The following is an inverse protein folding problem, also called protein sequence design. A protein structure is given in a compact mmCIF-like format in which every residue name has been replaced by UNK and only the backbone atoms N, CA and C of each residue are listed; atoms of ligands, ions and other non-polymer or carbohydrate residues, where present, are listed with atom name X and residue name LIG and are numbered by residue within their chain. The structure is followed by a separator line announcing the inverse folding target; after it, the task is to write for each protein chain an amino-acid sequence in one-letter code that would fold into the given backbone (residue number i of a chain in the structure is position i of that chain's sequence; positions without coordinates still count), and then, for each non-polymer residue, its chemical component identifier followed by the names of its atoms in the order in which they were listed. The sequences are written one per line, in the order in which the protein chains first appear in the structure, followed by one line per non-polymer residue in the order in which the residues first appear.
data_IF_858549197084
#
_entry.id   IF_858549197084
#
_cell.length_a   1.000
_cell.length_b   1.000
_cell.length_c   1.000
_cell.angle_alpha   90.00
_cell.angle_beta   90.00
_cell.angle_gamma   90.00
#
_symmetry.space_group_name_H-M   'P 1'
#
loop_
_entity.id
_entity.type
_entity.pdbx_description
1 polymer ?
#
# COMPACT_ATOMS: atom_id res chain seq x y z
N UNK A 1 -21.97 27.75 -18.46
CA UNK A 1 -20.44 28.19 -17.71
C UNK A 1 -20.72 27.82 -16.26
N UNK A 2 -21.38 28.04 -15.45
CA UNK A 2 -21.25 27.96 -13.90
C UNK A 2 -21.95 27.09 -13.75
N UNK A 3 -22.46 25.90 -14.50
CA UNK A 3 -22.92 24.61 -13.65
C UNK A 3 -21.69 23.11 -13.85
N UNK A 4 -21.08 23.35 -15.02
CA UNK A 4 -19.72 22.37 -15.64
C UNK A 4 -18.89 22.75 -14.51
N UNK A 5 -18.57 24.24 -13.79
CA UNK A 5 -18.00 24.41 -12.96
C UNK A 5 -17.70 23.90 -11.62
N UNK A 6 -19.36 23.84 -10.83
CA UNK A 6 -19.86 23.02 -9.90
C UNK A 6 -20.21 22.01 -10.13
N UNK A 7 -20.14 21.13 -11.10
CA UNK A 7 -19.68 19.55 -11.47
C UNK A 7 -18.16 19.29 -11.30
N UNK A 8 -17.21 20.48 -11.57
CA UNK A 8 -15.74 19.50 -11.31
C UNK A 8 -15.50 19.96 -10.26
N UNK A 9 -15.80 20.99 -9.47
CA UNK A 9 -15.81 21.10 -8.29
C UNK A 9 -15.89 19.91 -7.08
N UNK A 10 -18.21 19.14 -7.28
CA UNK A 10 -17.96 17.64 -6.34
C UNK A 10 -17.27 16.94 -6.88
N UNK A 11 -16.70 16.88 -8.14
CA UNK A 11 -15.97 15.53 -8.98
C UNK A 11 -14.71 15.70 -8.39
N UNK A 12 -14.15 16.99 -8.16
CA UNK A 12 -12.65 17.03 -6.82
C UNK A 12 -12.76 16.98 -5.67
N UNK A 13 -14.19 17.03 -4.98
CA UNK A 13 -14.46 16.89 -3.98
C UNK A 13 -14.54 15.27 -3.82
N UNK A 14 -15.02 14.75 -4.45
CA UNK A 14 -15.22 13.09 -4.25
C UNK A 14 -13.88 12.71 -4.59
N UNK A 15 -12.98 12.78 -5.45
CA UNK A 15 -11.90 12.58 -5.34
C UNK A 15 -11.08 12.69 -5.03
N UNK A 16 -11.30 13.53 -4.20
CA UNK A 16 -10.12 14.01 -2.79
C UNK A 16 -10.53 13.19 -1.81
N UNK A 17 -11.93 13.20 -1.49
CA UNK A 17 -12.30 11.90 -0.77
C UNK A 17 -12.27 10.05 0.03
N UNK A 18 -12.32 10.08 -1.73
CA UNK A 18 -12.16 8.96 -2.08
C UNK A 18 -10.34 8.74 -1.71
N UNK A 19 -9.15 9.58 -2.26
CA UNK A 19 -7.74 9.62 -2.22
C UNK A 19 -7.44 9.80 -0.34
N UNK A 20 -8.31 9.90 0.24
CA UNK A 20 -8.15 10.30 1.74
C UNK A 20 -8.33 9.28 2.15
N UNK A 21 -9.42 8.03 2.02
CA UNK A 21 -10.18 7.02 2.58
C UNK A 21 -8.93 6.10 1.90
N UNK A 22 -8.24 6.20 0.87
CA UNK A 22 -7.54 4.97 0.57
C UNK A 22 -6.47 5.13 1.24
N UNK A 23 -5.49 6.20 1.57
CA UNK A 23 -4.79 6.77 2.74
C UNK A 23 -4.92 6.17 4.03
N UNK A 24 -5.42 6.21 4.68
CA UNK A 24 -6.70 5.76 5.77
C UNK A 24 -6.34 4.44 5.88
N UNK A 25 -7.15 4.05 4.90
CA UNK A 25 -6.48 2.23 4.52
C UNK A 25 -5.04 1.54 4.86
N UNK A 26 -4.63 2.70 3.58
CA UNK A 26 -2.94 1.99 3.73
C UNK A 26 -1.85 1.91 4.71
N UNK A 27 -2.84 3.00 5.59
CA UNK A 27 -1.87 3.44 6.88
C UNK A 27 -2.12 2.24 7.91
N UNK A 28 -3.51 2.23 8.19
CA UNK A 28 -4.01 0.74 8.94
C UNK A 28 -3.58 -0.03 8.41
N UNK A 29 -3.16 -0.72 7.31
CA UNK A 29 -2.66 -1.74 6.81
C UNK A 29 -1.26 -1.80 7.44
N UNK A 30 -0.55 -0.69 7.05
CA UNK A 30 1.27 -0.35 7.92
C UNK A 30 1.27 -0.37 9.27
N UNK A 31 0.24 -0.28 9.77
CA UNK A 31 0.24 -0.13 11.12
C UNK A 31 -0.56 -1.47 11.79
N UNK A 32 -0.94 -2.21 11.11
CA UNK A 32 -1.43 -3.94 11.35
C UNK A 32 -0.20 -4.73 11.59
N UNK A 33 -0.01 -5.55 12.69
CA UNK A 33 0.70 -7.01 12.85
C UNK A 33 0.53 -7.93 11.43
N UNK A 34 -1.12 -8.08 11.62
CA UNK A 34 -1.55 -9.16 10.61
C UNK A 34 -1.15 -8.82 9.37
N UNK A 35 -0.57 -9.86 8.50
CA UNK A 35 -0.64 -10.38 7.07
C UNK A 35 -2.24 -9.78 6.68
N UNK A 36 -2.26 -8.86 5.71
CA UNK A 36 -3.68 -8.98 5.07
C UNK A 36 -3.57 -10.11 4.25
N UNK A 37 -4.16 -10.60 3.63
CA UNK A 37 -5.05 -11.56 2.62
C UNK A 37 -4.43 -11.28 1.35
N UNK A 38 -4.36 -12.51 0.58
CA UNK A 38 -3.92 -11.52 -0.83
C UNK A 38 -4.92 -11.06 -1.95
N UNK A 39 -6.66 -11.61 -1.07
CA UNK A 39 -7.09 -10.47 -1.79
C UNK A 39 -7.54 -9.42 -0.82
N UNK A 40 -7.05 -9.26 0.09
CA UNK A 40 -7.31 -7.59 0.53
C UNK A 40 -5.96 -7.09 -0.15
N UNK A 41 -4.90 -7.51 -0.50
CA UNK A 41 -4.11 -7.06 -1.42
C UNK A 41 -4.47 -6.42 -2.57
N UNK A 42 -4.80 -7.50 -3.22
CA UNK A 42 -5.64 -7.53 -4.60
C UNK A 42 -6.78 -6.36 -4.67
N UNK A 43 -7.31 -6.06 -3.98
CA UNK A 43 -8.46 -5.28 -3.90
C UNK A 43 -7.91 -3.80 -3.47
N UNK A 44 -7.07 -3.46 -2.64
CA UNK A 44 -6.04 -2.35 -2.82
C UNK A 44 -5.78 -1.89 -4.20
N UNK A 45 -4.39 -3.05 -4.83
CA UNK A 45 -4.20 -2.82 -5.95
C UNK A 45 -5.18 -2.39 -7.18
N UNK A 46 -6.44 -2.26 -6.92
CA UNK A 46 -7.74 -2.37 -8.09
C UNK A 46 -7.58 -0.31 -8.18
N UNK A 47 -7.11 0.41 -7.22
CA UNK A 47 -6.97 1.95 -7.73
C UNK A 47 -6.85 2.42 -9.25
N UNK A 48 -7.71 2.72 -9.47
CA UNK A 48 -7.42 3.60 -11.03
C UNK A 48 -7.86 5.38 -10.40
N UNK A 49 -7.14 6.32 -11.56
CA UNK A 49 -7.12 7.69 -11.43
C UNK A 49 -8.28 8.27 -11.47
N UNK A 50 -8.50 9.25 -11.52
CA UNK A 50 -10.14 10.08 -11.57
C UNK A 50 -10.14 10.74 -12.92
N UNK A 51 -10.65 9.94 -13.99
CA UNK A 51 -10.86 11.14 -15.17
C UNK A 51 -11.75 12.31 -14.84
N UNK A 52 -11.41 13.08 -16.12
CA UNK A 52 -12.38 14.21 -16.37
C UNK A 52 -12.52 15.05 -15.54
N UNK A 53 -11.71 15.13 -14.39
CA UNK A 53 -12.02 15.87 -13.32
C UNK A 53 -11.28 17.27 -13.54
N UNK A 54 -11.40 17.84 -14.71
CA UNK A 54 -10.95 19.42 -15.14
C UNK A 54 -9.60 19.62 -14.39
N UNK A 55 -9.64 20.98 -14.08
CA UNK A 55 -8.87 22.17 -13.37
C UNK A 55 -9.09 21.90 -12.47
N UNK A 56 -8.16 21.70 -11.24
CA UNK A 56 -8.06 21.81 -9.67
C UNK A 56 -8.65 23.29 -9.45
N UNK A 57 -9.65 23.12 -8.45
CA UNK A 57 -10.46 24.47 -7.77
C UNK A 57 -9.30 24.63 -6.66
N UNK A 58 -9.24 26.44 -7.07
CA UNK A 58 -7.94 26.90 -5.86
C UNK A 58 -8.40 26.60 -4.49
N UNK A 59 -9.45 27.00 -4.47
CA UNK A 59 -10.07 26.50 -2.90
C UNK A 59 -9.31 25.19 -2.54
N UNK A 60 -9.09 24.42 -3.48
CA UNK A 60 -8.99 22.45 -2.88
C UNK A 60 -7.40 22.37 -3.71
N UNK A 61 -6.43 23.54 -3.65
CA UNK A 61 -5.35 23.71 -3.79
C UNK A 61 -4.63 23.07 -2.30
N UNK A 62 -4.73 23.88 -1.63
CA UNK A 62 -4.10 23.32 0.01
C UNK A 62 -3.77 21.92 0.31
N UNK A 63 -5.61 21.58 0.44
CA UNK A 63 -6.02 20.21 0.47
C UNK A 63 -4.88 19.12 -0.02
N UNK A 64 -5.21 19.09 -1.58
CA UNK A 64 -4.69 18.78 -2.37
C UNK A 64 -2.89 18.41 -2.44
N UNK A 65 -2.56 19.11 -2.37
CA UNK A 65 -0.82 19.46 -1.37
C UNK A 65 -0.88 19.00 -0.80
N UNK A 66 -1.42 18.53 0.85
CA UNK A 66 -1.21 17.84 1.94
C UNK A 66 -1.18 16.31 2.02
N UNK A 67 -2.85 16.42 1.15
CA UNK A 67 -2.95 14.91 0.84
C UNK A 67 -1.85 14.31 -0.34
N UNK A 68 -1.05 15.21 -1.18
CA UNK A 68 0.00 14.07 -2.00
C UNK A 68 1.44 14.83 -0.58
N UNK A 69 1.69 15.28 0.18
CA UNK A 69 3.03 15.02 0.78
C UNK A 69 2.91 13.50 1.86
N UNK A 70 1.18 13.84 2.13
CA UNK A 70 1.12 12.53 2.82
C UNK A 70 1.30 11.42 2.03
N UNK A 71 0.95 11.29 1.31
CA UNK A 71 0.90 9.81 0.15
C UNK A 71 2.32 9.75 -0.55
N UNK A 72 2.92 10.70 -0.29
CA UNK A 72 4.28 10.76 -0.54
C UNK A 72 5.20 9.78 0.66
N UNK A 73 4.93 10.61 1.98
CA UNK A 73 5.22 9.87 3.05
C UNK A 73 5.02 8.34 3.35
N UNK A 74 4.10 8.49 3.18
CA UNK A 74 3.29 6.42 3.01
C UNK A 74 3.89 5.51 2.27
N UNK A 75 4.24 6.13 0.86
CA UNK A 75 5.15 5.38 -0.38
C UNK A 75 5.89 5.12 0.25
N UNK A 76 6.75 6.01 0.68
CA UNK A 76 8.50 5.71 1.44
C UNK A 76 8.31 4.87 2.55
N UNK A 77 7.36 4.88 3.61
CA UNK A 77 7.09 3.95 4.91
C UNK A 77 6.90 2.59 4.09
N UNK A 78 5.54 2.19 3.31
CA UNK A 78 5.93 1.14 2.46
C UNK A 78 7.25 0.27 1.66
N UNK A 79 7.92 1.40 0.97
CA UNK A 79 9.08 0.97 0.29
C UNK A 79 10.22 0.62 1.50
N UNK A 80 9.68 0.97 2.52
CA UNK A 80 11.01 1.14 3.83
C UNK A 80 10.45 -0.31 4.83
N UNK A 81 9.77 -0.74 4.58
CA UNK A 81 8.82 -2.05 5.19
C UNK A 81 9.25 -3.24 4.61
N UNK A 82 8.97 -2.84 3.23
CA UNK A 82 9.09 -4.24 2.06
C UNK A 82 10.51 -3.99 2.14
N UNK A 83 11.40 -3.08 2.00
CA UNK A 83 12.62 -3.86 1.89
C UNK A 83 13.56 -4.33 2.86
N UNK A 84 12.74 -3.99 4.87
CA UNK A 84 13.43 -4.82 5.61
C UNK A 84 12.89 -6.36 5.58
N UNK A 85 11.49 -6.14 5.26
CA UNK A 85 11.29 -7.90 4.91
C UNK A 85 11.68 -8.64 3.85
N UNK A 86 12.55 -8.19 2.86
CA UNK A 86 13.07 -8.75 2.11
C UNK A 86 14.30 -9.06 2.71
N UNK A 87 15.03 -8.36 3.72
CA UNK A 87 16.47 -8.95 4.22
C UNK A 87 16.12 -9.82 5.08
N UNK A 88 15.40 -9.75 6.11
CA UNK A 88 14.61 -10.80 7.43
C UNK A 88 14.05 -11.81 6.37
N UNK A 89 13.96 -11.97 5.28
CA UNK A 89 13.25 -13.30 4.62
C UNK A 89 14.71 -14.11 3.86
N UNK A 90 15.80 -12.97 3.44
CA UNK A 90 16.89 -13.63 3.17
C UNK A 90 17.62 -14.37 4.32
N UNK A 91 18.07 -13.74 5.94
CA UNK A 91 18.71 -14.13 6.51
C UNK A 91 17.62 -15.53 7.06
N UNK A 92 16.84 -15.70 7.04
CA UNK A 92 16.05 -16.81 7.37
C UNK A 92 16.39 -18.39 6.44
N UNK A 93 16.07 -17.57 4.95
CA UNK A 93 16.75 -18.57 4.17
C UNK A 93 18.03 -19.37 4.23
N UNK A 94 19.03 -17.97 4.65
CA UNK A 94 20.34 -18.89 4.78
C UNK A 94 20.67 -19.65 6.07
N UNK A 95 19.87 -19.17 7.28
CA UNK A 95 19.97 -19.93 8.41
C UNK A 95 19.39 -21.93 7.80
N UNK A 96 18.16 -22.11 7.01
CA UNK A 96 17.40 -22.82 6.59
C UNK A 96 18.54 -23.64 5.95
N UNK A 97 18.75 -23.12 5.07
CA UNK A 97 20.13 -23.98 4.12
C UNK A 97 21.18 -24.04 5.05
N UNK A 98 21.41 -23.89 5.53
CA UNK A 98 22.77 -24.73 6.66
C UNK A 98 22.77 -25.44 7.76
N UNK A 99 21.35 -25.62 8.26
CA UNK A 99 21.05 -26.47 8.97
C UNK A 99 21.40 -28.21 8.75
N UNK A 100 22.17 -28.38 9.47
CA UNK A 100 22.48 -29.47 8.84
C UNK A 100 21.35 -30.79 8.77
N UNK A 101 21.64 -31.61 7.50
CA UNK A 101 20.80 -32.70 7.38
C UNK A 101 20.86 -33.51 8.68
N UNK A 102 19.62 -33.65 9.29
CA UNK A 102 19.72 -34.74 10.28
C UNK A 102 20.08 -36.32 9.75
N UNK A 103 20.64 -36.79 10.10
CA UNK A 103 21.40 -37.96 10.24
C UNK A 103 19.79 -39.24 10.38
N UNK A 104 19.47 -39.23 8.89
CA UNK A 104 18.60 -40.21 9.29
C UNK A 104 19.46 -41.53 9.73
N UNK A 105 19.31 -42.59 10.74
CA UNK A 105 19.57 -43.72 11.34
C UNK A 105 18.68 -45.16 10.03
N UNK A 106 18.96 -45.39 9.18
CA UNK A 106 18.87 -46.91 8.56
C UNK A 106 19.15 -47.83 9.23
N UNK A 107 18.19 -48.44 10.07
CA UNK A 107 17.93 -49.78 10.90
C UNK A 107 17.86 -50.54 9.62
N UNK A 108 19.41 -51.13 9.10
CA UNK A 108 19.37 -52.71 8.77
C UNK A 108 19.22 -53.91 9.70
N UNK A 109 18.13 -54.19 9.69
CA UNK A 109 17.50 -55.63 10.06
C UNK A 109 16.75 -55.93 8.98
N UNK A 110 17.39 -57.07 8.80
CA UNK A 110 16.00 -57.33 7.94
C UNK A 110 17.63 -58.75 7.18
#
# INVERSE_FOLDING_TARGET
MSAEVLDWDAAWLTALDDLELAADEAERLLASTHLPSTAEVAAAARWTPPTGLGLLPLALKTRAEALLARHLDLARRTAAAAAMSRREASVVQQITARAPALPVYLDAEG
#
